data_IF_235610169718
#
_entry.id   IF_235610169718
#
_cell.length_a   1.000
_cell.length_b   1.000
_cell.length_c   1.000
_cell.angle_alpha   90.00
_cell.angle_beta   90.00
_cell.angle_gamma   90.00
#
_symmetry.space_group_name_H-M   'P 1'
#
loop_
_entity.id
_entity.type
_entity.pdbx_description
1 polymer ?
#
# COMPACT_ATOMS: atom_id res chain seq x y z
N UNK A 1 32.21 5.59 17.15
CA UNK A 1 30.74 5.42 16.49
C UNK A 1 30.29 6.62 15.61
N UNK A 2 30.81 6.79 14.28
CA UNK A 2 30.83 8.16 13.64
C UNK A 2 30.58 7.54 12.30
N UNK A 3 29.90 6.59 11.68
CA UNK A 3 29.86 6.19 10.48
C UNK A 3 28.21 5.74 10.25
N UNK A 4 27.24 6.08 11.29
CA UNK A 4 26.06 5.65 10.90
C UNK A 4 25.05 6.46 10.62
N UNK A 5 25.49 8.04 10.79
CA UNK A 5 24.54 8.82 10.63
C UNK A 5 25.09 9.88 9.05
N UNK A 6 25.16 9.25 8.48
CA UNK A 6 25.35 9.37 7.18
C UNK A 6 24.64 9.01 5.90
N UNK A 7 24.71 7.43 6.37
CA UNK A 7 23.62 6.40 5.84
C UNK A 7 22.24 6.84 5.52
N UNK A 8 21.38 7.65 6.31
CA UNK A 8 20.40 7.71 6.30
C UNK A 8 19.76 9.21 6.08
N UNK A 9 20.37 9.91 5.29
CA UNK A 9 19.96 11.20 5.04
C UNK A 9 19.50 10.93 3.09
N UNK A 10 19.60 9.98 2.85
CA UNK A 10 19.20 10.23 1.01
C UNK A 10 18.06 9.05 1.00
N UNK A 11 18.41 8.03 1.96
CA UNK A 11 17.38 6.86 1.41
C UNK A 11 16.09 6.46 1.87
N UNK A 12 15.41 7.31 2.32
CA UNK A 12 13.99 7.75 2.25
C UNK A 12 13.03 7.21 1.58
N UNK A 13 13.48 7.26 -0.13
CA UNK A 13 12.56 6.80 -0.82
C UNK A 13 12.98 5.39 -1.31
N UNK A 14 13.63 4.41 -0.86
CA UNK A 14 14.20 3.05 -0.92
C UNK A 14 13.74 2.40 0.05
N UNK A 15 13.03 3.45 1.03
CA UNK A 15 12.29 2.67 2.70
C UNK A 15 10.95 3.12 2.02
N UNK A 16 10.58 4.03 1.23
CA UNK A 16 8.53 3.77 0.85
C UNK A 16 8.50 2.72 -0.49
N UNK A 17 9.93 2.67 -1.60
CA UNK A 17 9.41 1.83 -2.15
C UNK A 17 9.68 0.20 -1.79
N UNK A 18 10.12 -0.02 -0.76
CA UNK A 18 10.22 -1.02 -0.32
C UNK A 18 8.95 -1.46 0.48
N UNK A 19 8.61 -0.40 1.29
CA UNK A 19 7.06 -0.34 1.73
C UNK A 19 6.11 -0.23 0.78
N UNK A 20 6.10 0.36 -0.48
CA UNK A 20 4.54 0.01 -1.46
C UNK A 20 5.34 -1.42 -1.79
N UNK A 21 6.23 -2.04 -2.43
CA UNK A 21 6.47 -3.44 -2.56
C UNK A 21 6.01 -4.98 -1.32
N UNK A 22 5.90 -4.04 -0.15
CA UNK A 22 5.26 -5.06 0.68
C UNK A 22 3.79 -4.79 0.46
N UNK A 23 3.40 -3.70 0.62
CA UNK A 23 2.16 -3.79 0.29
C UNK A 23 1.05 -4.31 -0.96
N UNK A 24 2.15 -4.37 -2.21
CA UNK A 24 1.55 -4.57 -3.11
C UNK A 24 1.78 -6.59 -2.98
N UNK A 25 2.54 -7.40 -2.61
CA UNK A 25 2.72 -8.58 -2.53
C UNK A 25 1.58 -8.86 -1.37
N UNK A 26 1.11 -7.98 -0.47
CA UNK A 26 0.03 -8.15 0.50
C UNK A 26 -1.25 -8.29 -0.02
N UNK A 27 -1.51 -6.85 -0.70
CA UNK A 27 -2.61 -7.29 -2.16
C UNK A 27 -2.96 -8.34 -2.80
N UNK A 28 -1.60 -8.54 -3.65
CA UNK A 28 -1.90 -9.75 -4.58
C UNK A 28 -2.32 -11.01 -3.33
N UNK A 29 -1.10 -10.98 -2.50
CA UNK A 29 -1.85 -12.09 -1.84
C UNK A 29 -3.83 -12.16 -1.21
N UNK A 30 -3.81 -10.94 -0.74
CA UNK A 30 -5.62 -10.75 -1.08
C UNK A 30 -6.39 -11.28 -1.70
N UNK A 31 -5.65 -11.14 -2.76
CA UNK A 31 -6.68 -11.05 -3.97
C UNK A 31 -7.03 -12.41 -4.44
N UNK A 32 -5.68 -13.11 -4.32
CA UNK A 32 -5.37 -14.98 -4.11
C UNK A 32 -6.90 -15.40 -3.61
N UNK A 33 -6.56 -15.21 -2.03
CA UNK A 33 -7.54 -15.62 -1.16
C UNK A 33 -9.02 -15.23 -1.96
N UNK A 34 -9.19 -14.26 -2.24
CA UNK A 34 -10.42 -14.23 -2.81
C UNK A 34 -11.21 -14.79 -3.90
N UNK A 35 -10.48 -15.22 -4.78
CA UNK A 35 -10.81 -16.10 -6.00
C UNK A 35 -10.95 -17.24 -5.53
N UNK A 36 -10.21 -17.87 -4.19
CA UNK A 36 -10.00 -18.94 -3.70
C UNK A 36 -11.28 -19.47 -2.87
N UNK A 37 -12.16 -18.12 -2.28
CA UNK A 37 -13.47 -18.54 -1.79
C UNK A 37 -14.28 -18.26 -2.64
N UNK A 38 -15.34 -19.47 -2.50
CA UNK A 38 -16.86 -20.07 -3.06
C UNK A 38 -17.63 -18.98 -2.42
N UNK A 39 -18.62 -18.09 -3.27
CA UNK A 39 -19.47 -17.19 -2.24
C UNK A 39 -20.54 -17.60 -2.69
N UNK A 40 -21.16 -18.73 -2.39
CA UNK A 40 -22.61 -18.31 -1.99
C UNK A 40 -23.31 -17.16 -1.36
N UNK A 41 -24.16 -16.55 -1.65
CA UNK A 41 -24.69 -15.23 -1.06
C UNK A 41 -25.96 -14.93 -2.01
N UNK A 42 -26.32 -14.16 -1.70
CA UNK A 42 -27.69 -13.02 -2.47
C UNK A 42 -26.93 -12.46 -3.06
N UNK A 43 -27.77 -11.98 -4.27
CA UNK A 43 -27.39 -11.39 -5.54
C UNK A 43 -26.62 -10.08 -4.94
N UNK A 44 -27.59 -9.46 -4.15
CA UNK A 44 -26.80 -8.26 -3.32
C UNK A 44 -25.38 -8.16 -2.82
N UNK A 45 -25.09 -9.64 -1.97
CA UNK A 45 -23.80 -10.00 -1.38
C UNK A 45 -22.58 -9.91 -2.56
N UNK A 46 -23.25 -10.74 -4.00
CA UNK A 46 -22.33 -10.90 -4.82
C UNK A 46 -21.93 -9.29 -5.70
N UNK A 47 -23.03 -8.44 -5.41
CA UNK A 47 -22.74 -7.27 -6.28
C UNK A 47 -21.70 -6.44 -5.37
N UNK A 48 -21.94 -6.30 -3.99
CA UNK A 48 -21.17 -5.62 -2.99
C UNK A 48 -19.71 -6.13 -3.07
N UNK A 49 -19.45 -7.44 -3.41
CA UNK A 49 -17.93 -8.26 -3.25
C UNK A 49 -17.67 -7.78 -4.75
N UNK A 50 -17.95 -7.49 -5.75
CA UNK A 50 -17.39 -7.25 -7.35
C UNK A 50 -16.84 -5.97 -7.02
N UNK A 51 -17.87 -5.04 -6.36
CA UNK A 51 -17.41 -3.73 -6.79
C UNK A 51 -16.61 -3.20 -5.60
N UNK A 52 -16.14 -4.86 -4.28
CA UNK A 52 -15.03 -4.72 -3.54
C UNK A 52 -13.73 -4.78 -4.14
N UNK A 53 -13.83 -5.82 -5.14
CA UNK A 53 -12.66 -6.33 -5.70
C UNK A 53 -11.69 -5.44 -6.59
N UNK A 54 -13.32 -4.85 -7.49
CA UNK A 54 -12.97 -3.30 -8.37
C UNK A 54 -11.71 -2.22 -7.26
N UNK A 55 -12.01 -2.15 -6.44
CA UNK A 55 -11.77 -0.88 -5.13
C UNK A 55 -10.48 -1.51 -4.69
N UNK A 56 -10.14 -2.68 -4.61
CA UNK A 56 -8.74 -3.25 -4.47
C UNK A 56 -7.75 -3.89 -4.99
N UNK A 57 -8.15 -4.05 -6.42
CA UNK A 57 -7.25 -4.16 -7.54
C UNK A 57 -6.77 -2.95 -8.32
N UNK A 58 -7.60 -1.57 -8.11
CA UNK A 58 -7.53 0.22 -8.14
C UNK A 58 -6.10 -0.06 -6.59
N UNK A 59 -6.41 -0.12 -6.13
CA UNK A 59 -5.49 -0.03 -4.71
C UNK A 59 -4.06 -0.75 -5.21
N UNK A 60 -3.97 -1.79 -5.26
CA UNK A 60 -2.77 -2.96 -6.20
C UNK A 60 -2.28 -1.78 -7.29
N UNK A 61 -2.72 -1.40 -8.48
CA UNK A 61 -2.21 -0.79 -9.53
C UNK A 61 -1.64 0.13 -8.26
N UNK A 62 -2.48 0.70 -7.83
CA UNK A 62 -1.72 2.14 -7.17
C UNK A 62 -0.25 2.28 -7.01
N UNK A 63 -0.21 0.73 -5.67
CA UNK A 63 0.90 -0.06 -4.95
C UNK A 63 1.72 0.53 -5.78
N UNK A 64 1.59 -0.71 -7.04
CA UNK A 64 2.66 -0.87 -8.07
C UNK A 64 2.84 0.56 -9.01
N UNK A 65 2.46 1.65 -9.53
CA UNK A 65 2.13 3.07 -9.94
C UNK A 65 3.74 3.59 -9.05
N UNK A 66 2.91 3.61 -7.76
CA UNK A 66 3.88 4.82 -6.87
C UNK A 66 5.38 3.74 -6.25
N UNK A 67 5.39 2.56 -6.79
CA UNK A 67 6.57 2.12 -6.80
C UNK A 67 7.50 1.95 -7.78
N UNK A 68 7.04 1.93 -9.22
CA UNK A 68 7.62 2.47 -10.33
C UNK A 68 8.18 3.88 -10.38
N UNK A 69 7.29 4.75 -9.96
CA UNK A 69 7.75 6.25 -9.97
C UNK A 69 8.96 6.69 -9.45
N UNK A 70 9.04 6.24 -7.75
CA UNK A 70 9.91 6.11 -6.92
C UNK A 70 11.47 5.54 -7.46
N UNK A 71 11.17 4.62 -8.21
CA UNK A 71 12.93 3.91 -8.50
C UNK A 71 12.79 4.76 -9.77
N UNK A 72 12.03 5.48 -10.54
CA UNK A 72 12.38 6.56 -11.92
C UNK A 72 12.93 7.48 -11.63
N UNK A 73 12.15 8.06 -10.86
CA UNK A 73 12.26 9.63 -9.96
C UNK A 73 13.95 9.59 -9.19
N UNK A 74 14.81 8.59 -8.91
CA UNK A 74 16.16 8.81 -8.96
C UNK A 74 16.19 9.35 -7.05
N UNK A 75 14.97 9.29 -6.35
CA UNK A 75 15.34 9.57 -4.75
C UNK A 75 15.52 10.87 -4.73
N UNK A 76 16.88 11.27 -5.49
CA UNK A 76 17.74 12.68 -4.73
C UNK A 76 16.85 13.48 -5.57
N UNK A 77 15.80 14.46 -4.74
CA UNK A 77 15.84 15.77 -4.61
C UNK A 77 16.09 16.34 -3.15
N UNK A 78 17.53 17.52 -3.18
CA UNK A 78 17.56 18.68 -1.93
C UNK A 78 16.79 18.77 -1.09
N UNK A 79 16.22 17.55 0.42
CA UNK A 79 15.57 18.40 1.50
C UNK A 79 15.82 19.28 2.18
N UNK A 80 15.02 19.99 2.60
CA UNK A 80 15.11 21.05 4.10
C UNK A 80 15.59 20.14 5.04
N UNK A 81 15.85 21.12 6.00
CA UNK A 81 16.18 19.89 7.37
C UNK A 81 15.03 19.94 7.81
N UNK A 82 13.69 20.33 7.92
CA UNK A 82 12.41 20.11 8.74
C UNK A 82 11.91 19.31 8.10
N UNK A 83 11.96 19.24 6.49
CA UNK A 83 11.63 17.46 5.81
C UNK A 83 12.35 16.28 6.39
N UNK A 84 13.56 16.58 6.51
CA UNK A 84 14.66 14.98 6.69
C UNK A 84 14.43 14.93 8.19
N UNK A 85 13.47 15.67 9.25
CA UNK A 85 13.34 15.50 10.73
C UNK A 85 12.11 14.75 10.63
N UNK A 86 11.06 15.12 9.95
CA UNK A 86 9.80 14.73 9.66
C UNK A 86 9.94 13.41 8.63
N UNK A 87 10.67 13.17 7.90
CA UNK A 87 11.15 11.80 7.30
C UNK A 87 11.38 10.81 8.16
N UNK A 88 12.79 11.66 9.33
CA UNK A 88 13.53 10.49 10.14
C UNK A 88 12.35 10.13 11.33
N UNK A 89 11.51 10.43 11.83
CA UNK A 89 10.55 10.20 12.58
C UNK A 89 9.28 9.68 11.66
N UNK A 90 9.01 9.50 10.72
CA UNK A 90 8.28 8.58 10.18
C UNK A 90 8.90 7.23 9.95
N UNK A 91 10.39 7.09 9.54
CA UNK A 91 10.72 5.99 9.35
C UNK A 91 10.57 5.10 10.82
N UNK A 92 11.32 5.74 11.99
CA UNK A 92 11.22 5.62 12.97
C UNK A 92 10.13 4.84 13.87
N UNK A 93 8.56 5.27 13.26
CA UNK A 93 7.18 5.03 13.74
C UNK A 93 6.83 3.50 12.99
N UNK A 94 7.80 3.13 12.22
CA UNK A 94 8.01 1.33 11.68
C UNK A 94 9.06 1.05 11.91
N UNK A 95 9.94 0.27 12.99
CA UNK A 95 10.95 -0.10 12.97
C UNK A 95 10.76 -1.84 12.03
N UNK A 96 9.73 -2.12 11.87
CA UNK A 96 9.43 -3.28 11.70
C UNK A 96 8.60 -3.02 9.71
N UNK A 97 9.21 -1.62 9.42
CA UNK A 97 9.62 -1.59 7.43
C UNK A 97 11.27 -1.70 7.44
N UNK A 98 12.31 -1.20 8.65
CA UNK A 98 13.33 -1.24 8.73
C UNK A 98 14.30 -2.66 8.92
N UNK A 99 13.51 -4.23 9.43
CA UNK A 99 13.75 -5.26 9.45
C UNK A 99 13.57 -6.00 8.36
N UNK A 100 14.65 -6.96 8.19
CA UNK A 100 15.09 -8.04 7.42
C UNK A 100 15.59 -7.10 5.90
N UNK A 101 17.62 -6.79 6.27
CA UNK A 101 18.05 -6.31 5.02
C UNK A 101 17.72 -5.53 3.72
N UNK A 102 18.09 -4.48 3.92
CA UNK A 102 18.14 -3.66 2.88
C UNK A 102 18.89 -3.82 1.49
N UNK A 103 19.90 -5.20 1.36
CA UNK A 103 20.83 -5.35 0.55
C UNK A 103 20.50 -6.63 0.09
N UNK A 104 19.98 -7.33 -1.05
CA UNK A 104 20.57 -6.87 -2.03
C UNK A 104 19.33 -6.63 -2.98
N UNK A 105 19.02 -5.69 -3.54
CA UNK A 105 18.22 -5.20 -5.12
C UNK A 105 17.85 -6.30 -5.05
N UNK A 106 16.33 -5.96 -4.94
CA UNK A 106 14.97 -6.95 -5.22
C UNK A 106 14.87 -8.28 -5.22
N UNK A 107 15.77 -8.76 -4.76
CA UNK A 107 16.00 -10.55 -4.20
C UNK A 107 15.35 -11.17 -3.41
N UNK A 108 14.43 -12.06 -3.19
CA UNK A 108 13.30 -12.99 -2.91
C UNK A 108 13.27 -12.17 -1.38
N UNK A 109 12.31 -11.39 -1.34
CA UNK A 109 11.88 -10.54 0.07
C UNK A 109 11.64 -12.47 0.93
N UNK A 110 12.78 -12.67 2.24
CA UNK A 110 11.91 -13.70 2.68
C UNK A 110 10.57 -13.40 3.67
N UNK A 111 9.52 -14.34 2.72
CA UNK A 111 7.84 -13.92 3.03
C UNK A 111 7.39 -14.86 4.43
N UNK A 112 8.51 -14.34 5.49
CA UNK A 112 7.64 -14.30 6.59
C UNK A 112 6.80 -13.16 6.88
N UNK A 113 5.59 -13.42 5.83
CA UNK A 113 4.11 -12.82 6.06
C UNK A 113 3.93 -13.19 7.39
N UNK A 114 4.31 -12.81 8.63
CA UNK A 114 4.69 -13.52 10.10
C UNK A 114 2.69 -13.89 10.57
N UNK A 115 1.77 -13.68 9.57
CA UNK A 115 0.53 -13.82 9.86
C UNK A 115 -0.16 -14.62 8.25
N UNK A 116 -0.26 -16.06 8.22
CA UNK A 116 -0.95 -15.83 6.94
C UNK A 116 -2.89 -15.91 7.44
N UNK A 117 -3.04 -14.75 7.18
CA UNK A 117 -4.56 -14.78 7.60
C UNK A 117 -5.46 -15.76 7.15
N UNK A 118 -5.96 -16.67 7.93
CA UNK A 118 -6.97 -17.75 7.32
C UNK A 118 -8.35 -16.98 6.94
N UNK A 119 -8.35 -15.54 6.97
CA UNK A 119 -9.73 -14.90 6.69
C UNK A 119 -9.40 -13.82 5.57
N UNK A 120 -10.06 -13.66 5.38
CA UNK A 120 -10.10 -12.43 3.56
C UNK A 120 -10.44 -10.74 4.69
N UNK A 121 -11.37 -10.69 5.77
CA UNK A 121 -11.26 -9.35 6.45
C UNK A 121 -10.18 -9.00 6.97
N UNK A 122 -9.59 -9.92 7.70
CA UNK A 122 -8.03 -9.63 8.49
C UNK A 122 -6.99 -9.69 7.57
N UNK A 123 -7.34 -10.12 6.30
CA UNK A 123 -6.31 -10.08 5.36
C UNK A 123 -6.41 -7.91 5.06
N UNK A 124 -7.62 -8.20 4.39
CA UNK A 124 -8.06 -6.91 3.91
C UNK A 124 -7.30 -5.58 5.28
N UNK A 125 -7.46 -5.73 6.31
CA UNK A 125 -7.38 -5.22 7.16
C UNK A 125 -5.54 -4.55 7.70
N UNK A 126 -4.99 -5.57 7.68
CA UNK A 126 -3.84 -5.32 7.53
C UNK A 126 -2.92 -5.09 6.31
N UNK A 127 -3.41 -4.89 5.05
CA UNK A 127 -3.36 -4.54 3.50
C UNK A 127 -3.63 -2.80 3.58
N UNK A 128 -4.85 -2.63 4.69
CA UNK A 128 -5.30 -1.18 5.08
C UNK A 128 -4.52 -0.43 5.98
N UNK A 129 -4.06 -1.38 6.69
CA UNK A 129 -2.64 -0.70 7.69
C UNK A 129 -1.34 -0.37 7.48
N UNK A 130 -1.12 -1.59 6.22
CA UNK A 130 0.38 -1.18 5.75
C UNK A 130 0.17 0.12 4.71
N UNK A 131 -0.83 -0.19 3.95
CA UNK A 131 -1.13 1.07 2.90
C UNK A 131 -0.97 2.52 3.75
N UNK A 132 -1.67 2.49 4.93
CA UNK A 132 -1.05 4.10 5.82
C UNK A 132 -0.02 4.04 6.22
N UNK A 133 0.99 3.17 6.64
CA UNK A 133 2.40 2.97 7.03
C UNK A 133 2.91 3.97 5.58
N UNK A 134 2.79 3.11 4.63
CA UNK A 134 3.03 3.69 3.47
C UNK A 134 3.23 5.30 3.11
N UNK A 135 1.68 5.30 3.18
CA UNK A 135 1.71 6.43 2.99
C UNK A 135 2.22 7.62 3.63
N UNK A 136 2.32 7.36 4.89
CA UNK A 136 2.90 8.06 5.91
C UNK A 136 4.89 8.45 5.27
N UNK A 137 5.16 7.33 5.09
CA UNK A 137 6.36 7.47 4.04
C UNK A 137 6.64 8.28 2.60
N UNK A 138 5.34 8.38 1.97
CA UNK A 138 4.55 9.14 0.96
C UNK A 138 5.01 11.09 0.73
N UNK A 139 5.20 10.98 1.70
CA UNK A 139 5.71 12.55 2.33
C UNK A 139 7.11 12.58 1.78
N UNK A 140 7.85 11.52 2.24
CA UNK A 140 9.47 11.97 1.92
C UNK A 140 10.13 11.71 0.34
N UNK A 141 8.64 11.27 -0.69
CA UNK A 141 9.62 11.14 -2.07
C UNK A 141 8.37 12.34 -2.79
N UNK A 142 9.36 12.46 -3.79
CA UNK A 142 8.86 13.74 -5.04
C UNK A 142 8.00 12.43 -5.76
N UNK A 143 6.64 12.23 -5.47
CA UNK A 143 5.92 11.47 -6.34
C UNK A 143 4.79 12.58 -7.41
N UNK A 144 5.02 13.74 -7.34
CA UNK A 144 4.33 14.75 -8.38
C UNK A 144 4.67 14.15 -9.74
N UNK A 145 6.06 13.54 -10.30
CA UNK A 145 6.20 13.30 -11.45
C UNK A 145 5.60 11.94 -11.97
N UNK A 146 4.24 11.93 -11.47
CA UNK A 146 4.25 10.51 -11.49
C UNK A 146 2.27 11.03 -12.29
N UNK A 147 2.05 11.75 -13.19
CA UNK A 147 0.43 12.24 -13.64
C UNK A 147 -0.28 10.86 -13.75
N UNK A 148 0.07 10.06 -13.65
CA UNK A 148 -0.78 8.62 -13.49
C UNK A 148 -1.71 8.29 -12.86
N UNK A 149 -0.90 8.92 -11.32
CA UNK A 149 -1.18 8.83 -9.74
C UNK A 149 -2.70 9.75 -9.67
N UNK A 150 -2.57 10.60 -10.26
CA UNK A 150 -3.44 11.59 -10.65
C UNK A 150 -5.10 10.39 -10.60
N UNK A 151 -5.20 9.82 -11.99
CA UNK A 151 -6.16 9.11 -12.37
C UNK A 151 -6.28 8.33 -11.68
N UNK A 152 -5.08 7.13 -10.89
CA UNK A 152 -5.50 5.98 -10.28
C UNK A 152 -6.86 6.60 -9.07
N UNK A 153 -6.28 7.67 -8.24
CA UNK A 153 -6.67 8.11 -7.34
C UNK A 153 -8.00 8.93 -7.78
N UNK A 154 -8.28 9.23 -8.76
CA UNK A 154 -9.82 9.99 -9.37
C UNK A 154 -10.79 8.63 -9.07
N UNK A 155 -10.12 7.16 -9.85
CA UNK A 155 -10.86 5.87 -10.09
C UNK A 155 -10.83 5.45 -8.59
N UNK A 156 -9.99 5.39 -7.76
CA UNK A 156 -10.39 4.45 -6.37
C UNK A 156 -11.27 5.56 -5.76
N UNK A 157 -11.41 6.84 -5.56
CA UNK A 157 -12.25 7.67 -5.05
C UNK A 157 -13.67 7.27 -5.78
N UNK A 158 -13.99 7.39 -7.07
CA UNK A 158 -14.70 6.86 -7.44
C UNK A 158 -16.00 5.40 -7.25
N UNK A 159 -14.80 4.61 -7.39
CA UNK A 159 -15.05 3.09 -6.80
C UNK A 159 -15.63 3.13 -5.85
N UNK A 160 -14.86 3.41 -4.67
CA UNK A 160 -14.99 4.00 -3.33
C UNK A 160 -16.41 4.27 -2.54
N UNK A 161 -16.77 5.47 -3.46
CA UNK A 161 -18.33 5.66 -3.58
C UNK A 161 -18.88 5.21 -3.94
N UNK A 162 -18.89 4.61 -4.93
CA UNK A 162 -20.05 3.33 -5.08
C UNK A 162 -19.72 2.26 -4.29
N UNK A 163 -19.08 1.62 -3.98
CA UNK A 163 -19.13 1.05 -2.96
C UNK A 163 -19.70 1.19 -2.20
N UNK A 164 -19.96 2.26 -1.18
CA UNK A 164 -20.35 2.79 -0.36
C UNK A 164 -21.75 3.07 -0.41
N UNK A 165 -22.27 3.61 -1.87
CA UNK A 165 -23.66 2.98 -1.85
C UNK A 165 -23.99 2.51 -2.41
N UNK A 166 -23.40 1.38 -3.18
CA UNK A 166 -23.82 -0.17 -3.38
C UNK A 166 -24.62 -0.70 -1.76
N UNK A 167 -23.40 -0.80 -0.62
CA UNK A 167 -23.72 -1.04 0.77
C UNK A 167 -24.73 -0.52 1.53
N UNK A 168 -24.75 0.77 0.98
CA UNK A 168 -26.29 1.20 1.79
C UNK A 168 -27.73 0.75 0.88
N UNK A 169 -27.48 1.01 0.03
CA UNK A 169 -28.87 0.38 -1.41
C UNK A 169 -28.88 -0.89 -0.48
N UNK A 170 -27.78 -1.48 -0.34
CA UNK A 170 -28.28 -3.49 0.04
C UNK A 170 -28.53 -3.39 1.58
N UNK A 171 -28.41 -2.69 2.32
CA UNK A 171 -28.54 -2.86 3.55
C UNK A 171 -30.23 -1.85 3.43
N UNK A 172 -30.53 -1.14 2.57
CA UNK A 172 -32.04 -1.30 2.90
C UNK A 172 -32.88 -1.85 2.39
N UNK A 173 -32.70 -2.73 1.72
CA UNK A 173 -33.60 -3.51 0.61
C UNK A 173 -33.84 -4.81 1.49
N UNK A 174 -32.56 -5.15 2.54
CA UNK A 174 -32.81 -6.52 3.14
C UNK A 174 -32.76 -6.27 4.56
N UNK A 175 -33.13 -5.41 5.25
CA UNK A 175 -33.49 -5.04 6.38
C UNK A 175 -34.84 -4.38 6.27
#
# INVERSE_FOLDING_TARGET
MKGLENLFENDYCEYYASCQHRLEIKERHCVKMEEKLDRGGTKCSKLVNVARTAVDSLQLRKAELERDCVMKSGGDQPRSFKQRVVCKRAIQRFPNLLIDEFIHKFGKIPIKIRRQHNNMKACRKSARLLRKQCHMLAQCCPLHSCPELEIIRSQISSATTFLHHLKWKCFKIYC
#
